data_IF_183657871417
#
_entry.id   IF_183657871417
#
_cell.length_a   1.000
_cell.length_b   1.000
_cell.length_c   1.000
_cell.angle_alpha   90.00
_cell.angle_beta   90.00
_cell.angle_gamma   90.00
#
_symmetry.space_group_name_H-M   'P 1'
#
loop_
_entity.id
_entity.type
_entity.pdbx_description
1 polymer ?
#
# COMPACT_ATOMS: atom_id res chain seq x y z
N UNK A 1 -4.42 19.13 9.76
CA UNK A 1 -4.02 18.42 10.32
C UNK A 1 -4.47 17.13 9.15
N UNK A 2 -3.30 16.42 8.68
CA UNK A 2 -3.41 15.35 7.42
C UNK A 2 -3.93 13.86 8.64
N UNK A 3 -4.81 13.35 7.91
CA UNK A 3 -5.16 12.28 8.45
C UNK A 3 -4.18 10.99 8.18
N UNK A 4 -3.82 10.07 9.51
CA UNK A 4 -2.80 9.09 8.80
C UNK A 4 -3.84 7.75 8.16
N UNK A 5 -2.68 7.09 7.34
CA UNK A 5 -3.55 5.90 6.54
C UNK A 5 -2.02 4.82 6.70
N UNK A 6 -2.44 3.60 7.09
CA UNK A 6 -1.61 2.71 7.01
C UNK A 6 -2.02 1.76 5.94
N UNK A 7 -0.92 1.34 5.10
CA UNK A 7 -2.15 0.51 4.23
C UNK A 7 -0.82 -0.86 4.49
N UNK A 8 -1.44 -1.73 4.33
CA UNK A 8 -0.79 -3.42 4.78
C UNK A 8 -1.13 -4.73 3.36
N UNK A 9 0.08 -5.11 3.97
CA UNK A 9 -0.13 -6.60 2.61
C UNK A 9 0.87 -7.45 3.47
N UNK A 10 0.77 -8.73 3.08
CA UNK A 10 1.52 -9.46 3.26
C UNK A 10 3.72 -9.27 3.51
N UNK A 11 3.97 -8.94 2.67
CA UNK A 11 5.39 -9.04 2.60
C UNK A 11 6.12 -7.57 2.45
N UNK A 12 5.11 -6.30 2.31
CA UNK A 12 5.28 -5.32 1.92
C UNK A 12 6.46 -4.72 0.92
N UNK A 13 6.43 -5.35 0.05
CA UNK A 13 7.29 -5.49 -1.03
C UNK A 13 6.91 -4.64 -2.13
N UNK A 14 5.72 -4.74 -2.84
CA UNK A 14 4.52 -4.43 -4.04
C UNK A 14 3.39 -3.02 -3.85
N UNK A 15 2.28 -4.28 -3.28
CA UNK A 15 1.08 -3.62 -3.20
C UNK A 15 0.73 -2.58 -2.10
N UNK A 16 1.26 -3.03 -0.57
CA UNK A 16 1.27 -1.67 0.02
C UNK A 16 2.26 -0.29 -0.14
N UNK A 17 3.23 -0.94 -0.76
CA UNK A 17 4.23 0.67 -1.16
C UNK A 17 3.56 0.99 -2.29
N UNK A 18 2.89 0.86 -3.55
CA UNK A 18 2.54 1.54 -4.23
C UNK A 18 1.47 2.02 -3.86
N UNK A 19 0.33 1.26 -2.99
CA UNK A 19 -0.61 2.06 -2.45
C UNK A 19 -0.34 3.35 -1.41
N UNK A 20 0.38 3.31 -0.80
CA UNK A 20 1.01 4.83 0.19
C UNK A 20 1.57 5.49 -1.11
N UNK A 21 2.52 5.33 -1.38
CA UNK A 21 3.26 6.29 -2.25
C UNK A 21 2.11 6.89 -3.05
N UNK A 22 0.72 6.17 -3.87
CA UNK A 22 -0.01 6.69 -4.68
C UNK A 22 -0.80 7.80 -3.76
N UNK A 23 -1.33 7.18 -2.85
CA UNK A 23 -2.41 8.35 -1.88
C UNK A 23 -1.35 9.41 -1.63
N UNK A 24 -0.33 9.55 -1.37
CA UNK A 24 1.19 10.45 -0.79
C UNK A 24 1.17 11.48 -2.02
N UNK A 25 1.17 11.00 -2.89
CA UNK A 25 1.06 12.03 -4.19
C UNK A 25 -0.19 12.39 -4.58
N UNK A 26 -1.19 11.87 -5.06
CA UNK A 26 -2.50 12.60 -5.02
C UNK A 26 -3.14 13.43 -4.42
N UNK A 27 -2.91 12.57 -3.23
CA UNK A 27 -3.87 13.73 -2.15
C UNK A 27 -2.85 13.83 -0.83
N UNK A 28 -1.85 14.01 -0.86
CA UNK A 28 -1.02 14.45 0.07
C UNK A 28 -0.98 15.67 1.51
N UNK A 29 -2.40 16.17 0.59
CA UNK A 29 -2.41 17.55 1.29
C UNK A 29 -3.28 17.18 2.91
N UNK A 30 -4.18 16.20 2.74
CA UNK A 30 -4.99 15.56 3.28
C UNK A 30 -4.57 14.37 4.17
N UNK A 31 -3.39 13.74 3.87
CA UNK A 31 -3.58 12.41 4.25
C UNK A 31 -1.81 12.12 4.32
N UNK A 32 -1.40 11.39 5.50
CA UNK A 32 0.08 11.06 5.27
C UNK A 32 0.02 9.16 5.46
N UNK A 33 0.66 8.71 4.44
CA UNK A 33 0.18 7.58 4.17
C UNK A 33 1.53 6.55 5.06
N UNK A 34 1.54 5.41 5.28
CA UNK A 34 2.45 4.35 5.69
C UNK A 34 2.38 3.45 4.84
N UNK A 35 3.30 2.46 5.01
CA UNK A 35 2.90 0.89 4.39
C UNK A 35 3.68 -0.02 5.36
N UNK A 36 3.13 -1.23 5.56
CA UNK A 36 3.87 -2.03 6.63
C UNK A 36 3.64 -3.44 6.02
N UNK A 37 4.15 -5.13 6.14
CA UNK A 37 4.02 -5.75 6.13
C UNK A 37 3.47 -6.89 7.21
N UNK A 38 2.40 -8.32 7.21
CA UNK A 38 2.79 -9.11 8.24
C UNK A 38 4.23 -9.90 8.33
N UNK A 39 4.58 -10.09 7.11
CA UNK A 39 5.88 -10.87 6.85
C UNK A 39 6.48 -10.10 6.51
N UNK A 40 7.83 -9.04 6.57
CA UNK A 40 8.32 -8.17 5.58
C UNK A 40 9.30 -9.02 5.15
N UNK A 41 9.62 -8.33 3.43
CA UNK A 41 10.22 -8.97 2.09
C UNK A 41 11.00 -7.85 2.15
N UNK A 42 11.39 -8.12 0.58
CA UNK A 42 12.11 -6.85 0.25
C UNK A 42 11.42 -6.12 -1.26
N UNK A 43 11.62 -5.11 -1.18
CA UNK A 43 11.23 -4.19 -2.16
C UNK A 43 11.44 -4.75 -3.30
N UNK A 44 9.79 -4.79 -4.20
CA UNK A 44 9.83 -5.54 -5.25
C UNK A 44 10.26 -4.34 -6.50
N UNK A 45 11.35 -4.99 -7.14
CA UNK A 45 11.89 -3.57 -8.22
C UNK A 45 11.00 -3.68 -9.10
N UNK A 46 10.37 -4.28 -9.21
CA UNK A 46 9.62 -4.16 -10.85
C UNK A 46 8.24 -2.82 -10.06
N UNK A 47 8.22 -3.07 -8.83
CA UNK A 47 7.58 -1.90 -8.28
C UNK A 47 7.75 -0.17 -8.18
N UNK A 48 9.17 -0.49 -7.78
CA UNK A 48 10.28 0.74 -7.93
C UNK A 48 9.92 0.95 -9.51
N UNK A 49 10.27 0.13 -10.74
CA UNK A 49 10.07 0.70 -11.84
C UNK A 49 8.74 1.41 -12.53
N UNK A 50 7.53 0.41 -12.15
CA UNK A 50 6.42 1.35 -12.93
C UNK A 50 6.02 2.51 -11.81
N UNK A 51 6.49 3.09 -10.55
CA UNK A 51 6.21 4.27 -9.97
C UNK A 51 7.08 5.28 -10.99
N UNK A 52 8.08 4.68 -10.59
CA UNK A 52 9.03 5.86 -11.56
C UNK A 52 8.78 6.15 -13.08
N UNK A 53 7.31 5.20 -13.63
CA UNK A 53 7.01 5.74 -14.64
C UNK A 53 6.02 6.67 -14.74
N UNK A 54 5.49 6.98 -13.45
CA UNK A 54 4.67 8.08 -12.61
C UNK A 54 5.37 9.11 -11.85
N UNK A 55 6.26 9.26 -12.38
CA UNK A 55 7.64 10.48 -11.25
C UNK A 55 7.36 10.10 -10.35
N UNK A 56 7.08 8.63 -9.44
CA UNK A 56 6.99 8.77 -8.16
C UNK A 56 8.26 7.62 -7.76
N UNK A 57 9.39 8.06 -7.11
CA UNK A 57 10.54 7.29 -6.75
C UNK A 57 10.36 6.50 -5.57
N UNK A 58 10.36 5.18 -4.97
CA UNK A 58 10.09 4.74 -3.89
C UNK A 58 11.47 3.66 -3.65
N UNK A 59 12.39 3.87 -4.27
CA UNK A 59 13.52 2.85 -4.52
C UNK A 59 14.46 3.43 -3.29
N UNK A 60 14.29 3.79 -2.36
CA UNK A 60 15.11 3.83 -0.99
C UNK A 60 14.03 3.73 0.10
N UNK A 61 12.97 3.52 -0.29
CA UNK A 61 12.09 2.78 0.75
C UNK A 61 12.23 1.15 1.19
N UNK A 62 12.22 0.97 2.49
CA UNK A 62 12.29 -0.03 3.16
C UNK A 62 11.27 -0.71 3.59
N UNK A 63 10.77 -1.94 3.86
CA UNK A 63 9.94 -2.55 3.99
C UNK A 63 10.05 -3.08 5.79
N UNK A 64 8.76 -2.93 5.96
CA UNK A 64 8.54 -2.31 7.77
C UNK A 64 7.32 -3.43 8.09
N UNK A 65 7.37 -4.21 9.51
CA UNK A 65 6.60 -5.29 10.07
C UNK A 65 5.45 -4.33 10.83
N UNK A 66 4.27 -4.75 10.30
CA UNK A 66 3.11 -3.93 10.63
C UNK A 66 2.84 -4.38 12.04
N UNK A 67 3.51 -5.37 13.25
CA UNK A 67 3.76 -5.84 14.50
C UNK A 67 4.33 -4.41 15.11
N UNK A 68 5.76 -3.75 14.22
CA UNK A 68 6.20 -2.92 14.80
C UNK A 68 6.06 -1.83 15.15
N UNK A 69 4.97 -1.12 13.85
CA UNK A 69 3.70 -0.11 13.64
C UNK A 69 3.04 0.00 14.95
N UNK A 70 2.72 -1.29 15.07
CA UNK A 70 1.48 -1.40 16.09
C UNK A 70 2.28 -1.23 17.53
N UNK A 71 3.39 -1.63 17.79
CA UNK A 71 3.79 -1.93 19.56
C UNK A 71 4.31 -0.43 19.35
N UNK A 72 4.69 0.28 17.83
CA UNK A 72 4.93 1.96 18.68
C UNK A 72 3.88 2.63 18.74
N UNK A 73 2.57 2.57 19.13
CA UNK A 73 1.47 3.16 19.64
C UNK A 73 1.30 4.44 18.47
N UNK A 74 1.72 4.38 17.51
CA UNK A 74 1.38 5.32 16.22
C UNK A 74 -0.48 4.87 16.36
N UNK A 75 -0.93 6.37 15.86
CA UNK A 75 -2.69 5.49 15.35
C UNK A 75 -2.80 6.39 14.55
N UNK A 76 -3.99 5.32 13.37
CA UNK A 76 -4.28 6.00 12.39
C UNK A 76 -5.41 5.74 12.32
N UNK A 77 -6.00 7.15 11.49
CA UNK A 77 -7.45 7.25 10.94
C UNK A 77 -8.09 5.83 9.85
N UNK A 78 -6.93 5.73 9.62
CA UNK A 78 -7.64 4.23 8.22
C UNK A 78 -6.65 3.20 8.14
N UNK A 79 -6.46 2.09 8.57
CA UNK A 79 -5.91 1.02 8.30
C UNK A 79 -6.46 0.14 7.11
N UNK A 80 -5.77 0.10 6.07
CA UNK A 80 -6.34 -0.73 4.79
C UNK A 80 -5.55 -2.10 4.46
N UNK A 81 -6.17 -2.66 4.55
CA UNK A 81 -5.64 -3.80 3.73
C UNK A 81 -5.23 -4.28 2.42
N UNK A 82 -4.37 -4.96 1.66
CA UNK A 82 -4.22 -4.61 0.05
C UNK A 82 -3.66 -5.80 -0.40
N UNK A 83 -3.89 -6.80 0.29
CA UNK A 83 -3.58 -8.51 0.09
C UNK A 83 -5.25 -9.32 -0.10
N UNK A 84 -4.98 -10.30 -0.57
CA UNK A 84 -6.05 -10.86 -0.14
C UNK A 84 -6.88 -11.47 0.71
N UNK A 85 -8.10 -11.69 1.02
CA UNK A 85 -9.06 -11.85 2.35
C UNK A 85 -8.36 -13.23 3.16
N UNK A 86 -8.19 -13.77 2.83
CA UNK A 86 -7.42 -15.05 3.60
C UNK A 86 -5.80 -14.00 4.65
N UNK A 87 -4.98 -13.36 3.51
CA UNK A 87 -3.86 -12.95 4.19
C UNK A 87 -4.22 -11.93 5.00
N UNK A 88 -5.68 -11.40 4.93
CA UNK A 88 -5.68 -10.30 5.85
C UNK A 88 -5.86 -10.37 7.06
N UNK A 89 -6.23 -11.64 7.32
CA UNK A 89 -6.63 -12.05 9.00
C UNK A 89 -5.72 -12.37 9.77
N UNK A 90 -4.50 -11.82 9.61
CA UNK A 90 -3.72 -12.05 10.18
C UNK A 90 -3.08 -10.61 10.64
N UNK A 91 -3.81 -9.83 9.96
CA UNK A 91 -3.63 -8.53 10.78
C UNK A 91 -3.81 -8.24 12.25
N UNK A 92 -3.25 -7.36 12.94
CA UNK A 92 -3.88 -6.90 13.80
C UNK A 92 -4.83 -5.87 14.50
N UNK A 93 -5.26 -5.54 15.05
CA UNK A 93 -6.30 -4.71 15.56
C UNK A 93 -5.88 -3.36 16.12
N UNK A 94 -5.78 -2.47 15.65
CA UNK A 94 -5.17 -1.41 16.12
C UNK A 94 -5.84 -0.31 17.14
N UNK A 95 -5.60 0.40 18.30
CA UNK A 95 -6.30 0.86 19.03
C UNK A 95 -6.73 2.12 18.69
N UNK A 96 -7.77 2.71 19.13
CA UNK A 96 -8.48 3.93 18.66
C UNK A 96 -9.30 3.63 17.82
N UNK A 97 -10.25 5.10 17.51
CA UNK A 97 -11.31 4.85 16.47
C UNK A 97 -10.49 5.29 14.69
N UNK A 98 -10.85 3.97 14.54
CA UNK A 98 -9.71 3.18 13.25
C UNK A 98 -11.29 2.71 12.33
N UNK A 99 -11.05 3.40 11.05
CA UNK A 99 -11.69 2.93 9.93
C UNK A 99 -10.74 1.78 9.63
N UNK A 100 -11.37 0.36 9.49
CA UNK A 100 -10.54 -0.90 8.48
C UNK A 100 -11.34 -0.17 7.39
N UNK A 101 -10.42 -0.69 6.49
CA UNK A 101 -11.01 -1.08 4.81
C UNK A 101 -10.31 -2.13 4.77
N UNK A 102 -10.54 -2.98 3.51
CA UNK A 102 -9.95 -4.43 2.80
C UNK A 102 -10.30 -3.69 1.22
N UNK A 103 -9.30 -3.65 0.58
CA UNK A 103 -9.12 -3.58 -1.00
C UNK A 103 -8.10 -4.82 -1.56
N UNK A 104 -8.75 -5.81 -2.12
CA UNK A 104 -8.11 -7.10 -3.10
C UNK A 104 -7.17 -6.47 -4.13
N UNK A 105 -6.18 -6.96 -4.33
CA UNK A 105 -5.27 -6.48 -5.36
C UNK A 105 -4.67 -7.68 -5.64
N UNK A 106 -4.52 -8.37 -6.55
CA UNK A 106 -3.22 -9.36 -6.87
C UNK A 106 -1.97 -9.42 -6.35
N UNK A 107 -1.35 -10.34 -6.60
CA UNK A 107 0.41 -10.32 -5.67
C UNK A 107 1.34 -9.85 -7.19
N UNK A 108 1.23 -8.80 -7.50
CA UNK A 108 2.77 -8.89 -8.74
C UNK A 108 3.64 -9.58 -8.58
N UNK A 109 4.27 -9.73 -7.44
CA UNK A 109 5.11 -10.36 -7.15
C UNK A 109 5.26 -12.41 -7.65
N UNK A 110 3.81 -12.87 -7.75
CA UNK A 110 3.63 -14.03 -8.12
C UNK A 110 3.11 -13.83 -9.51
N UNK A 111 3.31 -12.58 -10.79
CA UNK A 111 3.37 -12.56 -11.53
C UNK A 111 4.44 -13.97 -12.63
N UNK A 112 4.21 -14.73 -13.69
CA UNK A 112 5.21 -15.65 -14.82
C UNK A 112 5.49 -14.99 -15.96
N UNK A 113 6.26 -15.23 -16.30
CA UNK A 113 6.87 -15.25 -17.59
C UNK A 113 7.80 -14.63 -17.85
N UNK A 114 8.19 -13.89 -19.07
CA UNK A 114 9.08 -12.92 -19.14
C UNK A 114 9.03 -11.63 -18.10
N UNK A 115 10.38 -10.78 -18.14
CA UNK A 115 10.40 -9.55 -17.38
C UNK A 115 9.56 -8.55 -17.65
N UNK A 116 9.21 -8.51 -19.18
CA UNK A 116 8.23 -7.46 -19.85
C UNK A 116 7.02 -8.13 -19.58
N UNK A 117 6.29 -9.79 -19.36
CA UNK A 117 5.29 -10.15 -18.59
C UNK A 117 4.94 -9.57 -17.62
N UNK A 118 6.66 -9.24 -16.72
CA UNK A 118 5.85 -9.26 -15.41
C UNK A 118 5.55 -7.85 -14.92
N UNK A 119 6.61 -7.11 -16.19
CA UNK A 119 6.27 -5.57 -16.03
C UNK A 119 4.87 -5.30 -15.99
N UNK A 120 4.04 -6.01 -16.91
CA UNK A 120 3.13 -5.77 -17.56
C UNK A 120 2.09 -5.91 -16.47
N UNK A 121 2.26 -7.10 -16.09
CA UNK A 121 1.12 -7.60 -14.77
C UNK A 121 1.62 -6.40 -13.44
N UNK A 122 2.38 -6.04 -13.48
CA UNK A 122 2.77 -4.75 -12.27
C UNK A 122 2.02 -3.45 -12.36
N UNK A 123 2.27 -2.90 -13.82
CA UNK A 123 1.49 -2.09 -14.07
C UNK A 123 0.19 -2.17 -14.32
N UNK A 124 -0.58 -3.41 -14.38
CA UNK A 124 -1.74 -3.47 -14.60
C UNK A 124 -2.29 -3.46 -12.89
N UNK A 125 -1.56 -3.88 -12.28
CA UNK A 125 -2.19 -3.78 -10.64
C UNK A 125 -1.62 -2.49 -9.99
N UNK A 126 -0.50 -1.80 -10.16
CA UNK A 126 -0.28 -0.24 -10.33
C UNK A 126 -1.89 0.54 -10.37
N UNK A 127 -2.03 0.26 -11.81
CA UNK A 127 -3.29 0.86 -12.27
C UNK A 127 -4.57 0.59 -11.62
N UNK A 128 -4.74 -0.34 -10.96
CA UNK A 128 -6.05 -0.50 -10.27
C UNK A 128 -5.96 -0.11 -9.03
N UNK A 129 -4.47 -0.02 -8.34
CA UNK A 129 -4.13 0.68 -7.16
C UNK A 129 -5.05 1.80 -7.30
N UNK A 130 -4.40 2.56 -8.02
CA UNK A 130 -4.36 3.94 -8.59
C UNK A 130 -5.88 4.31 -8.75
N UNK A 131 -6.51 3.35 -9.16
CA UNK A 131 -8.08 4.09 -9.27
C UNK A 131 -8.95 3.71 -7.62
N UNK A 132 -8.46 3.33 -6.99
CA UNK A 132 -9.01 2.79 -6.19
C UNK A 132 -8.23 4.08 -5.05
N UNK A 133 -7.24 4.34 -5.12
CA UNK A 133 -6.98 5.42 -4.56
C UNK A 133 -7.15 7.00 -4.60
N UNK A 134 -7.67 6.90 -6.12
CA UNK A 134 -8.22 8.17 -6.76
C UNK A 134 -10.00 8.12 -6.15
N UNK A 135 -10.40 7.31 -6.11
CA UNK A 135 -12.00 6.92 -5.33
C UNK A 135 -11.65 7.20 -3.89
N UNK A 136 -10.95 6.96 -3.14
CA UNK A 136 -10.60 6.98 -1.77
C UNK A 136 -10.30 8.83 -1.50
N UNK A 137 -9.78 9.28 -2.49
CA UNK A 137 -9.34 10.62 -2.50
C UNK A 137 -10.39 11.43 -2.60
N UNK A 138 -11.74 11.24 -3.86
CA UNK A 138 -12.61 11.75 -3.77
C UNK A 138 -13.73 11.72 -2.55
N UNK A 139 -13.99 10.45 -1.87
CA UNK A 139 -14.76 9.86 -1.14
C UNK A 139 -14.34 10.97 0.45
N UNK A 140 -12.92 10.91 1.14
CA UNK A 140 -12.50 11.23 1.94
C UNK A 140 -11.42 12.31 1.84
N UNK A 141 -11.06 12.62 0.97
CA UNK A 141 -10.36 13.51 1.19
C UNK A 141 -10.57 14.61 0.59
N UNK A 142 -11.68 15.15 0.09
CA UNK A 142 -12.41 16.57 0.38
C UNK A 142 -12.83 17.06 1.43
N UNK A 143 -12.77 18.67 2.03
CA UNK A 143 -13.40 19.30 3.27
C UNK A 143 -15.10 19.12 2.67
#
# INVERSE_FOLDING_TARGET
MKKKVLFICVHNSARSQMAAALLNNRCGEYFEAKSAGLEPGMLNPLAVEVLREMEIDISKNKTQAVFDVFKSGELFAYVITVCDESEARGCPIFPGVTTRLHWSFPDPSKATGTLEQKMNETRHVRDKIDNQIRQFCSEYGAP
#
